data_IF_353129459403
#
_entry.id   IF_353129459403
#
_cell.length_a   1.000
_cell.length_b   1.000
_cell.length_c   1.000
_cell.angle_alpha   90.00
_cell.angle_beta   90.00
_cell.angle_gamma   90.00
#
_symmetry.space_group_name_H-M   'P 1'
#
loop_
_entity.id
_entity.type
_entity.pdbx_description
1 polymer ?
#
# COMPACT_ATOMS: atom_id res chain seq x y z
N UNK A 1 23.66 -8.79 -29.95
CA UNK A 1 23.30 -7.71 -29.32
C UNK A 1 21.82 -7.36 -28.45
N UNK A 2 21.31 -8.65 -29.48
CA UNK A 2 19.40 -8.49 -29.68
C UNK A 2 19.29 -9.37 -28.54
N UNK A 3 19.45 -10.16 -27.99
CA UNK A 3 19.45 -11.37 -26.56
C UNK A 3 19.26 -10.62 -25.39
N UNK A 4 20.11 -9.54 -25.44
CA UNK A 4 20.10 -8.88 -23.72
C UNK A 4 18.77 -7.61 -24.15
N UNK A 5 18.60 -7.33 -24.93
CA UNK A 5 17.26 -6.62 -24.88
C UNK A 5 16.07 -7.33 -25.10
N UNK A 6 15.86 -8.26 -25.55
CA UNK A 6 14.86 -9.75 -25.53
C UNK A 6 14.85 -10.16 -24.08
N UNK A 7 15.28 -10.30 -23.41
CA UNK A 7 15.68 -10.66 -22.05
C UNK A 7 15.13 -9.26 -20.91
N UNK A 8 15.58 -8.67 -21.05
CA UNK A 8 15.40 -6.85 -20.43
C UNK A 8 13.91 -6.72 -20.61
N UNK A 9 13.37 -6.79 -21.68
CA UNK A 9 11.91 -6.69 -22.28
C UNK A 9 10.79 -7.53 -21.48
N UNK A 10 11.64 -8.70 -21.20
CA UNK A 10 10.56 -10.31 -20.97
C UNK A 10 10.75 -9.45 -19.37
N UNK A 11 12.02 -9.44 -18.53
CA UNK A 11 11.46 -9.08 -17.06
C UNK A 11 10.49 -7.89 -16.93
N UNK A 12 10.95 -6.81 -17.93
CA UNK A 12 9.80 -5.67 -17.80
C UNK A 12 8.51 -5.99 -17.70
N UNK A 13 7.84 -7.03 -18.97
CA UNK A 13 6.71 -7.39 -18.65
C UNK A 13 6.16 -8.31 -17.56
N UNK A 14 7.01 -9.08 -16.80
CA UNK A 14 7.14 -10.00 -16.14
C UNK A 14 6.74 -9.39 -14.36
N UNK A 15 7.16 -8.12 -14.43
CA UNK A 15 7.40 -7.33 -13.62
C UNK A 15 6.11 -6.83 -13.35
N UNK A 16 5.74 -6.04 -14.84
CA UNK A 16 4.16 -5.27 -15.48
C UNK A 16 3.21 -6.31 -14.78
N UNK A 17 2.91 -7.79 -15.46
CA UNK A 17 1.97 -8.80 -15.03
C UNK A 17 1.82 -8.62 -13.26
N UNK A 18 2.85 -8.88 -13.03
CA UNK A 18 3.01 -8.98 -11.29
C UNK A 18 2.24 -7.68 -10.67
N UNK A 19 3.03 -6.45 -10.79
CA UNK A 19 1.76 -5.57 -11.02
C UNK A 19 0.44 -4.86 -10.55
N UNK A 20 0.20 -5.75 -11.85
CA UNK A 20 -0.80 -5.88 -12.49
C UNK A 20 -1.84 -6.92 -11.39
N UNK A 21 -1.44 -8.06 -10.77
CA UNK A 21 -1.73 -8.91 -10.72
C UNK A 21 -1.90 -8.35 -8.89
N UNK A 22 -1.87 -7.25 -8.39
CA UNK A 22 -1.00 -7.36 -7.22
C UNK A 22 -2.18 -6.00 -6.82
N UNK A 23 -1.86 -5.16 -7.68
CA UNK A 23 -2.09 -3.84 -7.51
C UNK A 23 -3.63 -3.27 -8.11
N UNK A 24 -3.81 -3.78 -9.09
CA UNK A 24 -5.11 -3.59 -10.19
C UNK A 24 -6.14 -4.43 -10.12
N UNK A 25 -5.94 -5.45 -8.94
CA UNK A 25 -7.26 -6.86 -8.60
C UNK A 25 -8.44 -6.25 -8.47
N UNK A 26 -9.39 -6.39 -8.66
CA UNK A 26 -10.50 -6.43 -8.58
C UNK A 26 -10.83 -7.31 -7.15
N UNK A 27 -11.33 -6.57 -6.27
CA UNK A 27 -11.72 -7.09 -5.07
C UNK A 27 -13.22 -6.63 -4.23
N UNK A 28 -13.77 -7.91 -4.01
CA UNK A 28 -15.04 -6.93 -3.40
C UNK A 28 -14.94 -6.65 -1.60
N UNK A 29 -14.51 -5.43 -2.07
CA UNK A 29 -14.59 -4.81 -0.49
C UNK A 29 -16.10 -4.70 -0.04
N UNK A 30 -16.34 -5.51 1.22
CA UNK A 30 -17.34 -5.02 2.17
C UNK A 30 -16.76 -4.74 3.32
N UNK A 31 -17.89 -3.55 3.54
CA UNK A 31 -17.08 -2.40 4.70
C UNK A 31 -15.94 -1.34 4.34
N UNK A 32 -16.40 -0.78 3.44
CA UNK A 32 -15.63 0.35 3.05
C UNK A 32 -16.12 1.56 4.00
N UNK A 33 -14.48 2.32 4.94
CA UNK A 33 -15.02 3.32 5.58
C UNK A 33 -14.48 4.63 4.14
N UNK A 34 -14.75 5.56 4.59
CA UNK A 34 -14.47 6.80 3.88
C UNK A 34 -13.30 7.46 4.54
N UNK A 35 -11.42 7.30 4.07
CA UNK A 35 -10.76 8.16 4.13
C UNK A 35 -10.45 9.09 3.14
N UNK A 36 -9.85 10.50 4.18
CA UNK A 36 -9.97 11.49 3.36
C UNK A 36 -8.26 11.43 2.59
N UNK A 37 -8.27 11.72 1.00
CA UNK A 37 -7.07 11.69 0.39
C UNK A 37 -7.13 13.22 -0.14
N UNK A 38 -5.22 13.71 -0.83
CA UNK A 38 -5.30 15.13 -1.60
C UNK A 38 -6.12 14.72 -2.76
N UNK A 39 -6.26 15.56 -3.04
CA UNK A 39 -7.24 15.20 -5.09
C UNK A 39 -6.22 15.77 -5.71
N UNK A 40 -4.96 15.52 -5.44
CA UNK A 40 -3.94 15.58 -5.92
C UNK A 40 -3.58 14.19 -6.80
N UNK A 41 -3.67 13.40 -5.50
CA UNK A 41 -3.29 11.62 -5.68
C UNK A 41 -4.80 11.22 -6.17
N UNK A 42 -6.00 11.70 -5.53
CA UNK A 42 -6.98 11.14 -6.33
C UNK A 42 -7.02 10.91 -7.56
N UNK A 43 -6.52 12.43 -8.30
CA UNK A 43 -6.63 12.37 -9.42
C UNK A 43 -4.93 11.47 -10.21
N UNK A 44 -4.38 11.45 -9.89
CA UNK A 44 -3.20 10.65 -9.76
C UNK A 44 -4.05 8.96 -10.42
N UNK A 45 -4.69 8.67 -9.20
CA UNK A 45 -4.95 7.34 -8.61
C UNK A 45 -5.82 7.38 -9.78
N UNK A 46 -7.17 8.11 -10.26
CA UNK A 46 -7.91 8.06 -11.27
C UNK A 46 -7.24 7.88 -12.69
N UNK A 47 -6.21 8.48 -13.11
CA UNK A 47 -6.05 8.26 -14.63
C UNK A 47 -4.82 6.74 -14.50
N UNK A 48 -4.63 6.40 -13.37
CA UNK A 48 -3.72 5.31 -13.38
C UNK A 48 -4.94 3.80 -13.78
N UNK A 49 -6.16 3.95 -12.64
CA UNK A 49 -7.11 2.90 -12.83
C UNK A 49 -7.70 3.33 -14.38
N UNK A 50 -8.28 4.15 -14.68
CA UNK A 50 -8.81 4.50 -15.88
C UNK A 50 -8.17 4.16 -16.93
N UNK A 51 -6.65 4.15 -17.13
CA UNK A 51 -5.87 4.33 -18.18
C UNK A 51 -5.39 2.78 -18.24
N UNK A 52 -4.96 2.18 -17.50
CA UNK A 52 -4.67 0.71 -17.70
C UNK A 52 -5.68 0.00 -17.55
N UNK A 53 -6.79 -0.33 -16.70
CA UNK A 53 -7.55 -0.86 -16.07
C UNK A 53 -8.61 -1.30 -16.80
N UNK A 54 -8.69 0.39 -17.95
CA UNK A 54 -10.17 0.56 -18.49
C UNK A 54 -11.10 0.22 -17.94
N UNK A 55 -11.22 1.17 -16.46
CA UNK A 55 -12.14 1.11 -15.36
C UNK A 55 -12.54 -0.23 -14.75
N UNK A 56 -12.00 -0.86 -14.61
CA UNK A 56 -12.27 -2.25 -13.83
C UNK A 56 -11.95 -2.53 -12.46
N UNK A 57 -11.13 -1.21 -12.13
CA UNK A 57 -11.06 -1.52 -11.02
C UNK A 57 -10.91 0.30 -10.30
N UNK A 58 -12.05 -0.02 -8.97
CA UNK A 58 -12.68 1.59 -8.53
C UNK A 58 -11.30 2.43 -8.13
N UNK A 59 -11.04 3.33 -7.30
CA UNK A 59 -9.71 4.05 -6.68
C UNK A 59 -10.12 3.64 -5.56
N UNK A 60 -10.96 3.59 -5.02
CA UNK A 60 -11.14 2.58 -3.56
C UNK A 60 -10.69 1.49 -3.72
N UNK A 61 -10.46 0.40 -4.73
CA UNK A 61 -9.94 -0.97 -4.62
C UNK A 61 -8.57 -0.88 -4.94
N UNK A 62 -8.14 0.38 -5.68
CA UNK A 62 -6.37 0.47 -6.02
C UNK A 62 -6.17 1.04 -4.47
N UNK A 63 -6.85 1.64 -3.66
CA UNK A 63 -5.85 2.41 -2.42
C UNK A 63 -6.19 1.01 -1.72
N UNK A 64 -6.89 0.45 -1.76
CA UNK A 64 -7.52 -1.02 -0.71
C UNK A 64 -6.32 -1.73 -0.80
N UNK A 65 -6.22 -2.16 -2.34
CA UNK A 65 -4.56 -2.95 -2.90
C UNK A 65 -3.30 -2.53 -2.00
N UNK A 66 -3.25 -1.45 -2.29
CA UNK A 66 -1.83 -0.49 -2.12
C UNK A 66 -1.54 -0.69 0.03
N UNK A 67 -2.94 -0.43 0.21
CA UNK A 67 -2.46 0.07 1.75
C UNK A 67 -2.37 -1.88 2.44
N UNK A 68 -3.46 -2.88 1.82
CA UNK A 68 -3.43 -3.99 2.04
C UNK A 68 -1.49 -4.43 1.94
N UNK A 69 -1.14 -4.35 0.84
CA UNK A 69 0.28 -4.95 0.52
C UNK A 69 1.50 -3.46 1.29
N UNK A 70 0.94 -2.71 1.61
CA UNK A 70 2.04 -1.70 2.25
C UNK A 70 2.00 -2.57 4.16
N UNK A 71 0.87 -2.46 4.70
CA UNK A 71 0.88 -3.43 5.76
C UNK A 71 1.22 -4.51 6.26
N UNK A 72 1.19 -5.77 4.63
CA UNK A 72 1.81 -7.02 4.57
C UNK A 72 3.04 -6.45 4.92
N UNK A 73 3.53 -5.81 4.05
CA UNK A 73 5.16 -6.03 4.00
C UNK A 73 6.26 -4.75 4.84
N UNK A 74 5.53 -3.69 5.59
CA UNK A 74 5.60 -3.06 6.92
C UNK A 74 5.28 -3.99 8.20
N UNK A 75 4.66 -5.17 8.04
CA UNK A 75 4.18 -5.19 9.28
C UNK A 75 4.89 -5.55 9.99
N UNK A 76 6.29 -6.01 10.30
CA UNK A 76 7.33 -6.36 11.12
C UNK A 76 7.92 -4.88 11.48
N UNK A 77 8.15 -4.37 10.90
CA UNK A 77 8.64 -2.42 11.35
C UNK A 77 7.62 -1.77 11.67
N UNK A 78 6.17 -1.95 11.80
CA UNK A 78 5.23 -1.67 12.87
C UNK A 78 4.93 -1.82 13.59
N UNK A 79 5.25 -3.62 14.36
CA UNK A 79 5.53 -4.21 15.68
C UNK A 79 6.42 -3.82 15.89
N UNK A 80 7.75 -3.75 15.27
CA UNK A 80 8.41 -3.08 16.46
C UNK A 80 8.51 -1.88 16.54
N UNK A 81 7.90 -0.80 15.84
CA UNK A 81 7.66 1.05 16.46
C UNK A 81 6.83 0.62 17.68
N UNK A 82 5.59 -0.25 17.46
CA UNK A 82 4.57 -0.16 17.87
C UNK A 82 5.11 -0.87 19.44
N UNK A 83 6.25 -1.79 19.53
CA UNK A 83 6.69 -2.27 21.11
C UNK A 83 7.21 -1.06 21.71
N UNK A 84 8.00 -0.66 20.89
CA UNK A 84 9.13 0.39 21.50
C UNK A 84 8.04 1.49 22.05
N UNK A 85 7.39 2.00 20.97
CA UNK A 85 6.11 3.01 21.95
C UNK A 85 5.48 2.56 23.19
N UNK A 86 4.89 1.57 23.13
CA UNK A 86 4.22 0.78 23.92
C UNK A 86 5.15 0.67 25.09
N UNK A 87 6.37 0.27 24.95
CA UNK A 87 7.35 0.35 26.25
C UNK A 87 7.99 1.71 26.81
N UNK A 88 8.01 2.85 26.20
CA UNK A 88 8.38 3.78 26.50
C UNK A 88 6.72 4.31 27.24
N UNK A 89 5.41 4.11 26.93
CA UNK A 89 4.51 4.70 27.78
C UNK A 89 4.33 3.90 29.34
N UNK A 90 4.69 2.77 29.08
CA UNK A 90 5.01 1.75 30.71
C UNK A 90 6.27 2.18 31.22
N UNK A 91 7.17 3.17 30.77
CA UNK A 91 8.60 3.11 31.69
C UNK A 91 8.25 5.22 31.92
N UNK A 92 7.12 6.08 31.52
CA UNK A 92 6.85 6.95 31.58
C UNK A 92 5.70 7.53 32.36
N UNK A 93 5.55 6.52 33.27
CA UNK A 93 4.47 6.76 34.62
C UNK A 93 5.79 7.77 35.68
N UNK A 94 5.25 9.02 35.84
CA UNK A 94 5.72 10.26 36.69
C UNK A 94 5.68 9.01 37.69
N UNK A 95 6.96 9.13 38.66
CA UNK A 95 6.61 8.41 40.14
C UNK A 95 6.29 10.05 40.46
N UNK A 96 4.83 9.81 41.39
CA UNK A 96 4.46 10.72 42.60
C UNK A 96 5.47 10.86 42.97
N UNK A 97 5.34 12.19 43.27
CA UNK A 97 6.25 12.82 44.24
C UNK A 97 5.94 12.72 45.76
N UNK A 98 5.96 11.93 46.68
CA UNK A 98 5.91 12.05 47.55
C UNK A 98 6.15 13.36 48.65
N UNK A 99 4.47 13.94 48.80
CA UNK A 99 4.66 15.54 49.53
C UNK A 99 3.63 14.98 50.39
#
# INVERSE_FOLDING_TARGET
>A
MEEVKQSLQEAASKERESYKSVFLKKRSVCNRQSVYISGEIQKRIMQIVGVITGKQVSIGNFIDNVLEEHLKKYNDVLSALYREEMQKEIFNQPKEKDA
#
